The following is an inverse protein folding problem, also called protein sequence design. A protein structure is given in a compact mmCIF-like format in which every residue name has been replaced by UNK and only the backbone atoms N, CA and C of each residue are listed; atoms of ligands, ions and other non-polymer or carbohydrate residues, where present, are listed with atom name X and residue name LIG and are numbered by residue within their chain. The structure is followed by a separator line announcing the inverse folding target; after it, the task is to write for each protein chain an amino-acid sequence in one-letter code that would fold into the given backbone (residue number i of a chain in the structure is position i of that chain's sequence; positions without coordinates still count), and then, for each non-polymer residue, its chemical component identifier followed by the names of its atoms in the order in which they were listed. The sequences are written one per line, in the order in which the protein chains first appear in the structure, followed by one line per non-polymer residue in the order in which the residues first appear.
data_IF_586593666637
#
_entry.id   IF_586593666637
#
_cell.length_a   1.000
_cell.length_b   1.000
_cell.length_c   1.000
_cell.angle_alpha   90.00
_cell.angle_beta   90.00
_cell.angle_gamma   90.00
#
_symmetry.space_group_name_H-M   'P 1'
#
loop_
_entity.id
_entity.type
_entity.pdbx_description
1 polymer ?
#
# COMPACT_ATOMS: atom_id res chain seq x y z
N UNK A 1 13.79 8.43 14.03
CA UNK A 1 14.46 8.47 12.67
C UNK A 1 14.80 7.02 11.88
N UNK A 2 15.24 5.91 12.48
CA UNK A 2 15.38 4.72 11.91
C UNK A 2 13.85 4.06 11.55
N UNK A 3 13.03 3.99 12.42
CA UNK A 3 11.72 3.42 12.45
C UNK A 3 11.17 3.98 11.18
N UNK A 4 11.08 5.04 10.61
CA UNK A 4 10.35 6.20 9.65
C UNK A 4 11.05 5.64 8.14
N UNK A 5 12.38 5.13 8.60
CA UNK A 5 12.97 4.88 7.08
C UNK A 5 12.36 3.76 6.64
N UNK A 6 12.20 2.58 7.54
CA UNK A 6 12.03 1.34 7.50
C UNK A 6 10.91 1.43 7.16
N UNK A 7 9.70 2.10 7.86
CA UNK A 7 8.43 2.15 7.12
C UNK A 7 7.76 2.57 5.95
N UNK A 8 9.01 3.34 5.09
CA UNK A 8 8.93 4.21 3.83
C UNK A 8 9.55 3.14 2.74
N UNK A 9 10.65 2.43 3.58
CA UNK A 9 10.84 1.26 2.64
C UNK A 9 9.92 0.04 2.40
N UNK A 10 9.31 -0.21 3.85
CA UNK A 10 7.91 -0.96 3.46
C UNK A 10 7.22 -0.93 2.43
N UNK A 11 6.84 0.50 3.34
CA UNK A 11 5.20 0.99 2.00
C UNK A 11 5.70 0.98 0.92
N UNK A 12 6.83 1.43 0.01
CA UNK A 12 7.48 0.94 -1.18
C UNK A 12 7.66 0.34 -1.93
N UNK A 13 8.07 -0.88 -1.17
CA UNK A 13 7.85 -2.30 -0.98
C UNK A 13 6.72 -2.73 -1.70
N UNK A 14 6.02 -2.84 -0.46
CA UNK A 14 4.33 -2.92 -0.23
C UNK A 14 3.97 -2.68 -1.25
N UNK A 15 3.41 -1.00 -2.15
CA UNK A 15 2.79 -0.71 -3.38
C UNK A 15 3.77 -1.59 -4.35
N UNK A 16 4.59 -1.45 -5.15
CA UNK A 16 5.14 -1.86 -5.73
C UNK A 16 5.28 -3.33 -6.03
N UNK A 17 4.75 -4.12 -5.15
CA UNK A 17 3.92 -5.94 -5.20
C UNK A 17 2.52 -5.45 -5.51
N UNK A 18 2.16 -5.05 -4.89
CA UNK A 18 0.40 -5.12 -5.24
C UNK A 18 0.35 -4.08 -6.55
N UNK A 19 0.82 -3.00 -7.27
CA UNK A 19 0.73 -2.89 -8.40
C UNK A 19 1.19 -4.00 -9.15
N UNK A 20 2.47 -4.68 -8.80
CA UNK A 20 2.68 -5.57 -10.37
C UNK A 20 1.60 -7.05 -10.18
N UNK A 21 0.90 -7.19 -8.88
CA UNK A 21 0.08 -8.15 -8.61
C UNK A 21 -1.44 -7.95 -9.17
N UNK A 22 -1.82 -6.43 -9.42
CA UNK A 22 -2.51 -6.10 -10.09
C UNK A 22 -2.52 -6.15 -11.57
N UNK A 23 -1.19 -5.52 -12.27
CA UNK A 23 -1.06 -5.57 -13.70
C UNK A 23 -0.86 -7.16 -14.01
N UNK A 24 -0.33 -7.97 -13.45
CA UNK A 24 -0.24 -9.58 -13.94
C UNK A 24 -1.41 -10.15 -13.53
N UNK A 25 -2.11 -10.00 -12.50
CA UNK A 25 -3.29 -10.67 -12.33
C UNK A 25 -4.64 -10.40 -12.86
N UNK A 26 -4.99 -9.36 -13.12
CA UNK A 26 -5.95 -8.13 -13.62
C UNK A 26 -5.70 -7.34 -15.18
N UNK A 27 -4.36 -7.36 -15.74
CA UNK A 27 -4.27 -6.75 -16.55
C UNK A 27 -4.89 -5.01 -16.06
N UNK A 28 -4.63 -4.83 -15.47
CA UNK A 28 -4.82 -3.45 -14.84
C UNK A 28 -3.84 -2.27 -14.36
N UNK A 29 -3.68 -1.44 -15.35
CA UNK A 29 -2.28 -0.26 -15.16
C UNK A 29 -3.31 0.86 -14.08
N UNK A 30 -2.66 0.85 -13.27
CA UNK A 30 -2.40 2.05 -12.43
C UNK A 30 -1.56 3.04 -12.93
N UNK A 31 -2.00 4.47 -12.80
CA UNK A 31 -0.63 5.10 -12.84
C UNK A 31 -0.36 5.51 -11.81
N UNK A 32 0.94 5.75 -11.49
CA UNK A 32 2.17 5.57 -10.65
C UNK A 32 1.81 6.95 -9.38
N UNK A 33 1.19 7.88 -10.03
CA UNK A 33 0.57 9.00 -9.39
C UNK A 33 -0.62 9.01 -8.86
N UNK A 34 -1.62 7.97 -8.98
CA UNK A 34 -2.88 8.03 -8.50
C UNK A 34 -2.49 6.50 -7.19
N UNK A 35 -1.42 5.93 -7.19
CA UNK A 35 -1.45 4.83 -6.60
C UNK A 35 -0.48 5.82 -5.67
N UNK A 36 0.62 6.47 -5.35
CA UNK A 36 1.37 7.40 -4.69
C UNK A 36 0.41 7.98 -3.47
N UNK A 37 -0.80 9.01 -4.38
CA UNK A 37 -1.60 9.65 -3.64
C UNK A 37 -2.25 8.42 -2.54
N UNK A 38 -3.00 7.70 -3.07
CA UNK A 38 -3.71 6.58 -1.99
C UNK A 38 -2.59 6.37 -0.66
N UNK A 39 -1.45 5.97 -1.08
CA UNK A 39 -0.57 5.59 -0.32
C UNK A 39 -0.10 6.33 0.90
N UNK A 40 0.05 7.84 0.46
CA UNK A 40 0.19 9.10 0.80
C UNK A 40 0.12 9.15 2.14
N UNK A 41 -2.34 9.06 2.03
CA UNK A 41 -3.18 8.93 2.58
C UNK A 41 -3.21 7.81 3.53
N UNK A 42 -2.62 6.92 3.37
CA UNK A 42 -2.44 5.73 4.12
C UNK A 42 -1.33 5.42 4.67
N UNK A 43 -0.55 6.00 4.43
CA UNK A 43 0.82 6.07 5.25
C UNK A 43 0.98 6.10 6.66
N UNK A 44 0.26 7.26 6.74
CA UNK A 44 -0.22 7.54 8.78
C UNK A 44 -0.24 6.14 9.18
N UNK A 45 -1.34 5.76 8.38
CA UNK A 45 -2.45 4.50 9.05
C UNK A 45 -1.38 3.01 8.98
N UNK A 46 -0.65 3.16 7.89
CA UNK A 46 0.60 2.18 7.80
C UNK A 46 1.01 2.08 9.33
N UNK A 47 2.09 3.18 9.37
CA UNK A 47 2.76 3.28 10.39
C UNK A 47 2.24 3.38 11.53
N UNK A 48 1.24 3.58 12.25
CA UNK A 48 0.41 3.41 13.03
C UNK A 48 0.25 1.84 13.56
N UNK A 49 -0.04 1.25 12.26
CA UNK A 49 -0.36 -0.12 12.30
C UNK A 49 0.72 -0.71 12.45
N UNK A 50 2.18 -1.48 12.17
CA UNK A 50 3.12 -1.50 12.46
C UNK A 50 3.56 -1.45 13.63
N UNK A 51 3.01 -0.40 14.27
CA UNK A 51 3.81 -0.40 15.93
C UNK A 51 2.55 -0.84 16.79
N UNK A 52 1.08 -0.87 16.56
CA UNK A 52 -0.07 -1.26 17.10
C UNK A 52 -0.03 -2.94 17.63
N UNK A 53 -0.53 -3.28 16.03
CA UNK A 53 -0.39 -5.27 15.49
C UNK A 53 -0.67 -5.80 14.44
N UNK A 54 0.13 -6.63 14.04
CA UNK A 54 0.04 -7.07 12.98
C UNK A 54 -1.21 -7.60 12.17
N UNK A 55 -2.31 -7.85 13.13
CA UNK A 55 -3.84 -8.21 12.39
C UNK A 55 -4.03 -6.84 12.04
N UNK A 56 -3.91 -5.91 12.39
CA UNK A 56 -4.50 -4.65 11.98
C UNK A 56 -3.74 -4.15 10.81
N UNK A 57 -2.60 -4.36 10.50
CA UNK A 57 -1.62 -4.06 9.60
C UNK A 57 -2.27 -4.71 8.56
N UNK A 58 -2.64 -6.15 8.82
CA UNK A 58 -3.38 -6.76 7.47
C UNK A 58 -4.46 -6.36 7.29
N UNK A 59 -5.11 -5.83 7.81
CA UNK A 59 -6.86 -5.46 7.34
C UNK A 59 -6.59 -4.07 6.83
N UNK A 60 -5.71 -3.60 7.33
CA UNK A 60 -5.36 -2.08 6.61
C UNK A 60 -5.14 -2.29 5.08
N UNK A 61 -3.72 -3.39 5.33
CA UNK A 61 -3.35 -3.85 3.29
C UNK A 61 -4.34 -4.44 3.05
N UNK A 62 -5.36 -5.32 3.17
CA UNK A 62 -6.22 -5.94 2.27
C UNK A 62 -7.16 -4.60 1.95
N UNK A 63 -7.73 -3.95 2.87
CA UNK A 63 -8.26 -2.29 2.00
C UNK A 63 -7.47 -1.77 1.74
N UNK A 64 -6.78 -1.23 1.79
CA UNK A 64 -6.05 -0.43 0.82
C UNK A 64 -5.99 -1.40 -0.40
N UNK A 65 -5.21 -2.57 -0.80
CA UNK A 65 -5.51 -3.63 -2.00
C UNK A 65 -6.88 -3.60 -2.43
N UNK A 66 -7.60 -4.02 -1.81
CA UNK A 66 -9.07 -3.42 -2.57
C UNK A 66 -9.45 -2.03 -3.32
N UNK A 67 -9.08 -0.94 -2.24
CA UNK A 67 -9.60 0.27 -2.90
C UNK A 67 -8.50 0.58 -4.39
N UNK A 68 -6.93 -0.02 -4.13
CA UNK A 68 -6.25 -0.20 -5.67
C UNK A 68 -6.76 -1.26 -7.03
N UNK A 69 -7.43 -2.04 -6.20
CA UNK A 69 -8.30 -2.82 -7.59
C UNK A 69 -9.51 -2.68 -8.39
N UNK A 70 -10.11 -1.44 -6.98
CA UNK A 70 -11.54 -0.75 -7.66
C UNK A 70 -10.96 0.69 -8.54
N UNK A 71 -9.63 1.30 -8.42
CA UNK A 71 -9.28 2.04 -9.16
C UNK A 71 -8.49 1.62 -10.07
N UNK A 72 -8.50 1.04 -10.32
CA UNK A 72 -7.52 0.39 -11.98
C UNK A 72 -8.62 0.12 -12.68
N UNK A 73 -8.42 1.07 -14.04
CA UNK A 73 -8.94 0.59 -15.16
C UNK A 73 -8.96 -0.65 -15.43
#
# INVERSE_FOLDING_TARGET
LYGQLIAILLCSSTMFQMRQLLLRKKKREMSEYKAIYMIKDYFLLLFQAIQKDTQELSKILIRLFNLLQQNGR
#
